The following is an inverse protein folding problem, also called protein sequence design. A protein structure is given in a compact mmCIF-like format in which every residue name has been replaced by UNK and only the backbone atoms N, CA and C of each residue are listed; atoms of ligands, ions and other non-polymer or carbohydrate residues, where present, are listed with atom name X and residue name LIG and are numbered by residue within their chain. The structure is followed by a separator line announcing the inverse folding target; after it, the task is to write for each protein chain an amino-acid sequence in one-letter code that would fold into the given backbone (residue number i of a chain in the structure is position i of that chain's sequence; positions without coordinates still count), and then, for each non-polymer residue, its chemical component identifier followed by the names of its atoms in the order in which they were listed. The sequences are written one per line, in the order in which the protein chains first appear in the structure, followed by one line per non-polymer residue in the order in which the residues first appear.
data_IF_931982697500
#
_entry.id   IF_931982697500
#
_cell.length_a   1.000
_cell.length_b   1.000
_cell.length_c   1.000
_cell.angle_alpha   90.00
_cell.angle_beta   90.00
_cell.angle_gamma   90.00
#
_symmetry.space_group_name_H-M   'P 1'
#
loop_
_entity.id
_entity.type
_entity.pdbx_description
1 polymer ?
#
# COMPACT_ATOMS: atom_id res chain seq x y z
N UNK A 1 -18.89 22.36 1.20
CA UNK A 1 -17.50 21.41 1.93
C UNK A 1 -16.39 22.65 2.33
N UNK A 2 -15.85 22.38 3.25
CA UNK A 2 -14.93 23.42 3.87
C UNK A 2 -14.08 22.48 4.68
N UNK A 3 -12.72 23.33 4.43
CA UNK A 3 -11.57 22.83 4.64
C UNK A 3 -11.45 23.30 6.51
N UNK A 4 -11.46 22.33 7.18
CA UNK A 4 -11.65 22.46 8.93
C UNK A 4 -10.16 22.05 9.52
N UNK A 5 -8.93 23.53 9.96
CA UNK A 5 -7.66 22.96 10.03
C UNK A 5 -7.83 22.21 11.58
N UNK A 6 -7.33 21.48 12.14
CA UNK A 6 -6.44 21.06 12.96
C UNK A 6 -6.15 22.08 13.94
N UNK A 7 -5.96 22.63 15.76
CA UNK A 7 -5.14 23.25 16.17
C UNK A 7 -5.10 22.60 17.21
N UNK A 8 -5.16 21.62 18.09
CA UNK A 8 -4.93 21.01 19.18
C UNK A 8 -4.96 21.65 20.41
N UNK A 9 -6.02 22.19 20.83
CA UNK A 9 -5.53 22.73 22.07
C UNK A 9 -5.36 22.00 23.36
N UNK A 10 -5.71 20.12 23.48
CA UNK A 10 -5.98 19.70 24.54
C UNK A 10 -5.17 18.77 24.40
N UNK A 11 -4.78 17.82 25.34
CA UNK A 11 -3.46 16.89 25.27
C UNK A 11 -4.28 15.68 26.24
N UNK A 12 -5.16 14.74 26.04
CA UNK A 12 -4.16 14.40 24.36
C UNK A 12 -5.89 15.11 23.26
N UNK A 13 -5.50 14.85 22.24
CA UNK A 13 -6.32 15.61 21.37
C UNK A 13 -7.53 14.65 21.22
N UNK A 14 -8.80 16.14 21.45
CA UNK A 14 -10.01 15.12 21.09
C UNK A 14 -10.81 15.81 19.82
N UNK A 15 -11.15 14.86 18.75
CA UNK A 15 -11.60 15.21 17.56
C UNK A 15 -12.81 16.10 17.87
N UNK A 16 -14.10 15.36 18.85
CA UNK A 16 -14.70 15.96 19.32
C UNK A 16 -15.43 17.38 19.56
N UNK A 17 -13.82 17.72 19.93
CA UNK A 17 -13.90 19.06 20.90
C UNK A 17 -13.87 20.42 20.29
N UNK A 18 -14.63 21.22 19.64
CA UNK A 18 -14.86 22.31 18.47
C UNK A 18 -13.75 23.15 19.12
N UNK A 19 -13.07 23.30 20.18
CA UNK A 19 -12.09 23.61 20.49
C UNK A 19 -11.12 23.16 20.10
N UNK A 20 -10.68 22.39 19.24
CA UNK A 20 -9.30 22.00 18.82
C UNK A 20 -9.53 22.02 17.07
N UNK A 21 -10.42 22.27 17.13
CA UNK A 21 -10.41 23.30 15.39
C UNK A 21 -10.99 24.69 15.20
N UNK A 22 -10.19 24.88 13.78
CA UNK A 22 -10.32 26.43 14.07
C UNK A 22 -11.91 26.43 13.53
N UNK A 23 -12.19 27.62 14.03
CA UNK A 23 -13.84 28.33 14.18
C UNK A 23 -14.10 27.98 14.73
N UNK A 24 -13.70 26.88 16.01
CA UNK A 24 -14.19 26.71 17.40
C UNK A 24 -15.65 25.34 16.84
N UNK A 25 -15.33 24.75 16.00
CA UNK A 25 -16.53 24.02 15.11
C UNK A 25 -15.52 23.00 14.43
N UNK A 26 -16.25 21.78 14.74
CA UNK A 26 -15.53 20.31 14.73
C UNK A 26 -16.34 19.86 12.82
N UNK A 27 -15.17 19.31 12.25
CA UNK A 27 -15.67 18.98 10.75
C UNK A 27 -16.78 17.74 10.87
N UNK A 28 -17.75 18.36 9.72
CA UNK A 28 -18.70 17.16 9.42
C UNK A 28 -18.38 16.34 8.29
N UNK A 29 -19.56 15.28 8.01
CA UNK A 29 -19.27 14.64 7.01
C UNK A 29 -19.21 15.34 5.09
N UNK A 30 -19.24 16.73 5.47
CA UNK A 30 -19.15 17.51 4.05
C UNK A 30 -17.98 17.74 3.66
N UNK A 31 -17.19 17.92 4.83
CA UNK A 31 -16.07 18.83 5.12
C UNK A 31 -14.93 18.04 4.91
N UNK A 32 -13.51 18.57 5.03
CA UNK A 32 -12.21 17.94 4.88
C UNK A 32 -11.31 18.32 6.21
N UNK A 33 -10.93 17.14 7.28
CA UNK A 33 -10.41 17.59 7.92
C UNK A 33 -8.62 17.64 8.01
N UNK A 34 -8.29 19.04 8.24
CA UNK A 34 -6.99 19.08 7.84
C UNK A 34 -5.99 18.98 9.12
N UNK A 35 -4.94 18.54 9.06
CA UNK A 35 -3.83 18.56 9.77
C UNK A 35 -2.54 19.31 9.31
N UNK A 36 -2.70 20.44 10.42
CA UNK A 36 -1.02 21.22 8.70
C UNK A 36 -0.67 21.89 10.07
N UNK A 37 -0.65 22.27 11.17
CA UNK A 37 0.12 22.54 12.36
C UNK A 37 -0.35 21.59 13.51
N UNK A 38 0.71 21.42 14.50
CA UNK A 38 0.44 21.11 16.08
C UNK A 38 1.16 19.89 16.09
N UNK A 39 1.25 19.68 17.24
CA UNK A 39 1.84 18.13 17.92
C UNK A 39 1.11 17.60 18.86
N UNK A 40 0.33 17.74 18.94
CA UNK A 40 -1.11 17.36 19.68
C UNK A 40 -1.36 15.70 19.50
N UNK A 41 -0.60 14.80 20.25
CA UNK A 41 -1.53 13.57 19.43
C UNK A 41 -2.60 13.42 20.10
N UNK A 42 -3.50 12.99 18.81
CA UNK A 42 -5.06 12.74 18.64
C UNK A 42 -5.61 11.43 19.10
N UNK A 43 -6.23 11.15 20.16
CA UNK A 43 -6.33 10.04 20.65
C UNK A 43 -7.90 9.88 20.65
N UNK A 44 -8.06 8.93 19.56
CA UNK A 44 -9.76 8.25 19.01
C UNK A 44 -10.30 7.91 20.09
N UNK A 45 -10.15 7.23 21.21
CA UNK A 45 -10.72 6.99 22.67
C UNK A 45 -11.38 8.00 23.14
N UNK A 46 -11.21 9.53 23.07
CA UNK A 46 -11.09 10.25 23.79
C UNK A 46 -12.78 11.16 22.87
N UNK A 47 -12.52 11.20 21.93
CA UNK A 47 -13.85 11.29 20.83
C UNK A 47 -13.66 11.24 19.57
N UNK A 48 -14.73 10.72 18.49
CA UNK A 48 -14.03 10.70 17.28
C UNK A 48 -15.32 10.81 16.56
N UNK A 49 -15.29 11.52 15.00
CA UNK A 49 -16.11 11.88 14.31
C UNK A 49 -16.40 11.00 13.07
N UNK A 50 -17.97 10.72 13.23
CA UNK A 50 -18.31 9.52 12.45
C UNK A 50 -18.07 9.62 10.95
N UNK A 51 -17.88 10.58 10.25
CA UNK A 51 -17.26 10.82 8.69
C UNK A 51 -17.00 12.11 8.63
N UNK A 52 -15.60 12.48 7.20
CA UNK A 52 -15.70 13.32 7.24
C UNK A 52 -15.95 13.42 5.15
N UNK A 53 -15.96 14.15 4.65
CA UNK A 53 -15.59 13.95 3.28
C UNK A 53 -14.23 13.59 3.15
N UNK A 54 -12.77 14.11 3.58
CA UNK A 54 -11.66 13.56 3.43
C UNK A 54 -10.65 14.01 4.73
N UNK A 55 -9.26 13.67 4.85
CA UNK A 55 -8.47 13.90 5.39
C UNK A 55 -7.31 14.00 4.99
N UNK A 56 -6.71 15.55 5.36
CA UNK A 56 -5.26 16.20 4.64
C UNK A 56 -4.83 15.82 5.49
N UNK A 57 -3.37 15.31 5.60
CA UNK A 57 -2.23 15.73 6.76
C UNK A 57 -1.23 16.00 6.03
N UNK A 58 -0.60 17.13 6.62
CA UNK A 58 0.80 18.09 6.09
C UNK A 58 1.76 18.34 7.05
N UNK A 59 2.78 18.36 6.66
CA UNK A 59 4.43 18.29 7.04
C UNK A 59 4.38 19.24 8.38
N UNK A 60 3.38 19.87 8.58
CA UNK A 60 3.55 21.10 9.53
C UNK A 60 2.95 20.59 11.14
N UNK A 61 2.51 19.58 10.77
CA UNK A 61 1.75 18.45 12.06
C UNK A 61 2.72 16.92 11.77
N UNK A 62 2.42 17.31 13.36
CA UNK A 62 3.88 16.11 14.06
C UNK A 62 2.96 15.05 15.22
N UNK A 63 1.71 15.43 15.66
CA UNK A 63 0.94 14.52 16.75
C UNK A 63 0.83 12.98 15.75
N UNK A 64 0.76 11.82 16.76
CA UNK A 64 0.31 10.87 16.27
C UNK A 64 -1.42 10.98 15.81
N UNK A 65 -2.02 10.54 15.13
CA UNK A 65 -3.21 10.27 15.29
C UNK A 65 -3.69 8.60 14.99
N UNK A 66 -4.14 8.25 16.41
CA UNK A 66 -4.03 7.13 16.44
C UNK A 66 -3.25 6.31 17.07
N UNK A 67 -3.04 4.86 17.32
CA UNK A 67 -2.23 4.23 17.72
C UNK A 67 -2.47 2.65 17.73
N UNK A 68 -1.69 1.64 17.72
CA UNK A 68 -1.84 0.28 17.74
C UNK A 68 -2.92 0.07 18.65
N UNK A 69 -4.05 -0.78 18.02
CA UNK A 69 -5.32 -1.13 19.29
C UNK A 69 -5.78 0.63 19.77
N UNK A 70 -5.86 1.42 19.02
CA UNK A 70 -6.31 2.66 18.88
C UNK A 70 -6.25 3.42 17.89
N UNK A 71 -6.88 3.04 16.94
CA UNK A 71 -6.93 3.08 15.38
C UNK A 71 -7.98 4.35 15.26
N UNK A 72 -7.94 5.56 14.63
CA UNK A 72 -8.96 6.43 14.27
C UNK A 72 -10.29 6.07 13.65
N UNK A 73 -11.24 5.43 13.46
CA UNK A 73 -12.08 4.95 12.84
C UNK A 73 -13.20 5.80 12.35
N UNK A 74 -13.14 6.08 10.80
CA UNK A 74 -14.00 7.17 10.39
C UNK A 74 -14.30 7.02 9.12
N UNK A 75 -14.91 7.13 8.35
CA UNK A 75 -15.82 7.02 6.95
C UNK A 75 -14.84 8.57 6.55
N UNK A 76 -14.30 8.58 5.52
CA UNK A 76 -13.84 9.57 4.51
C UNK A 76 -14.00 8.66 2.78
N UNK A 77 -13.72 9.85 2.21
CA UNK A 77 -14.07 9.37 0.09
C UNK A 77 -12.47 9.55 0.20
N UNK A 78 -11.38 10.04 0.70
CA UNK A 78 -10.32 10.65 0.72
C UNK A 78 -9.54 10.55 1.71
N UNK A 79 -7.97 10.46 1.79
CA UNK A 79 -6.83 10.21 2.55
C UNK A 79 -5.53 10.55 2.17
N UNK A 80 -5.42 11.64 2.53
CA UNK A 80 -3.82 12.27 1.48
C UNK A 80 -3.16 12.77 2.75
N UNK A 81 -1.87 11.77 2.90
CA UNK A 81 -0.87 12.47 4.35
C UNK A 81 0.50 12.66 3.17
N UNK A 82 0.88 13.66 3.52
CA UNK A 82 2.20 14.36 3.04
C UNK A 82 2.83 14.72 4.02
N UNK A 83 2.45 14.81 5.45
CA UNK A 83 3.18 15.08 6.62
C UNK A 83 4.17 13.98 7.56
N UNK A 84 4.61 14.30 8.46
CA UNK A 84 5.57 13.49 9.49
C UNK A 84 4.65 12.75 10.30
N UNK A 85 3.49 13.03 10.52
CA UNK A 85 2.94 12.09 11.77
C UNK A 85 2.37 10.99 11.20
N UNK A 86 2.58 10.41 12.98
CA UNK A 86 2.45 8.58 12.42
C UNK A 86 0.84 8.73 12.47
N UNK A 87 0.22 7.95 11.67
CA UNK A 87 -1.23 7.38 11.08
C UNK A 87 -1.74 5.76 11.62
N UNK A 88 -2.75 5.71 12.26
CA UNK A 88 -3.50 4.63 12.45
C UNK A 88 -4.92 4.99 12.03
N UNK A 89 -5.49 4.39 10.91
CA UNK A 89 -6.44 4.90 10.09
C UNK A 89 -7.41 3.15 9.83
N UNK A 90 -8.63 3.13 10.21
CA UNK A 90 -9.79 2.67 10.12
C UNK A 90 -11.15 2.66 9.04
N UNK A 91 -11.42 2.48 7.85
CA UNK A 91 -12.79 3.01 6.96
C UNK A 91 -13.57 2.67 7.66
N UNK A 92 -14.52 3.33 8.62
CA UNK A 92 -15.75 2.66 9.05
C UNK A 92 -16.90 2.41 8.63
N UNK A 93 -16.63 3.31 7.13
CA UNK A 93 -18.28 3.02 6.11
C UNK A 93 -18.12 2.20 5.34
N UNK A 94 -17.29 1.18 4.91
CA UNK A 94 -17.29 0.48 4.01
C UNK A 94 -17.33 1.28 2.84
N UNK A 95 -17.21 1.99 2.86
CA UNK A 95 -16.89 3.19 1.33
C UNK A 95 -15.83 3.15 0.45
N UNK A 96 -15.62 3.37 -0.76
CA UNK A 96 -14.57 3.36 -1.28
C UNK A 96 -13.48 4.48 -1.17
N UNK A 97 -12.42 4.36 -0.97
CA UNK A 97 -11.78 5.59 -0.48
C UNK A 97 -10.33 5.41 -1.33
N UNK A 98 -10.27 7.08 -1.56
CA UNK A 98 -8.49 7.32 -2.45
C UNK A 98 -7.80 7.53 -1.67
N UNK A 99 -6.49 7.25 -1.52
CA UNK A 99 -5.36 7.14 -0.32
C UNK A 99 -4.36 7.66 -1.04
N UNK A 100 -3.44 8.41 -0.84
CA UNK A 100 -2.56 8.84 -1.55
C UNK A 100 -1.20 9.18 -0.46
N UNK A 101 -0.59 8.94 -0.25
CA UNK A 101 1.11 8.99 0.57
C UNK A 101 2.15 9.27 0.43
N UNK A 102 2.55 10.47 0.55
CA UNK A 102 3.60 11.22 0.57
C UNK A 102 4.24 11.69 1.70
N UNK A 103 4.67 10.72 2.65
CA UNK A 103 5.00 11.38 4.07
C UNK A 103 6.59 12.46 3.69
N UNK A 104 6.47 12.93 4.49
CA UNK A 104 8.23 13.76 4.43
C UNK A 104 8.83 13.27 4.46
N UNK A 105 9.15 12.13 5.50
CA UNK A 105 9.85 10.95 5.99
C UNK A 105 9.78 10.02 5.55
N UNK A 106 10.63 9.31 4.66
CA UNK A 106 10.42 7.47 4.75
C UNK A 106 9.86 6.76 5.70
N UNK A 107 10.50 7.15 7.20
CA UNK A 107 10.26 6.30 8.56
C UNK A 107 8.75 7.03 9.37
N UNK A 108 8.07 7.48 8.39
CA UNK A 108 7.06 7.82 9.09
C UNK A 108 5.76 6.79 8.71
N UNK A 109 4.82 6.47 9.66
CA UNK A 109 4.58 5.59 9.83
C UNK A 109 3.15 5.47 9.49
N UNK A 110 2.41 4.50 8.47
CA UNK A 110 1.12 4.44 8.15
C UNK A 110 0.18 3.55 8.30
N UNK A 111 -0.56 3.27 9.22
CA UNK A 111 -1.06 1.54 8.81
C UNK A 111 -3.18 2.29 8.34
N UNK A 112 -3.16 1.76 7.49
CA UNK A 112 -4.38 1.59 6.78
C UNK A 112 -5.04 0.40 6.90
N UNK A 113 -6.52 0.32 7.79
CA UNK A 113 -7.39 -0.84 7.41
C UNK A 113 -8.76 -0.68 7.12
N UNK A 114 -9.38 -1.80 7.05
CA UNK A 114 -10.99 -1.51 7.00
C UNK A 114 -11.55 -1.04 5.53
N UNK A 115 -12.51 -1.06 5.30
CA UNK A 115 -13.00 -0.80 3.94
C UNK A 115 -12.95 -1.04 2.56
N UNK A 116 -13.31 -1.06 1.25
CA UNK A 116 -12.87 -1.35 0.48
C UNK A 116 -12.05 -0.18 -0.08
N UNK A 117 -10.76 -0.05 -0.64
CA UNK A 117 -10.05 0.78 -1.64
C UNK A 117 -10.33 0.42 -3.25
N UNK A 118 -10.62 2.15 -3.70
CA UNK A 118 -10.51 2.17 -5.14
C UNK A 118 -8.96 2.65 -5.25
N UNK A 119 -8.52 3.52 -5.00
CA UNK A 119 -6.71 3.74 -5.12
C UNK A 119 -6.07 3.94 -4.12
N UNK A 120 -5.28 2.98 -3.91
CA UNK A 120 -3.76 3.57 -2.85
C UNK A 120 -2.69 3.42 -3.56
N UNK A 121 -2.19 4.60 -3.49
CA UNK A 121 -0.87 5.32 -3.94
C UNK A 121 0.05 5.20 -2.84
N UNK A 122 1.54 4.65 -2.77
CA UNK A 122 2.52 5.17 -2.04
C UNK A 122 3.65 5.52 -2.79
N UNK A 123 4.32 6.78 -2.56
CA UNK A 123 5.06 7.68 -2.94
C UNK A 123 5.88 7.34 -1.89
N UNK A 124 6.42 7.58 -0.40
CA UNK A 124 6.85 7.87 0.71
C UNK A 124 6.62 7.45 1.90
N UNK A 125 6.94 6.48 2.88
CA UNK A 125 6.68 6.13 4.06
C UNK A 125 7.16 4.89 4.29
N UNK A 126 6.43 4.49 5.70
CA UNK A 126 6.69 2.84 5.58
C UNK A 126 5.25 2.71 6.62
N UNK A 127 4.64 1.87 5.40
CA UNK A 127 3.30 1.73 5.29
C UNK A 127 3.02 0.25 5.70
N UNK A 128 1.49 -0.18 6.05
CA UNK A 128 0.71 -1.14 6.27
C UNK A 128 -0.45 -1.15 6.32
N UNK A 129 -0.63 -2.10 4.71
CA UNK A 129 -2.76 -2.68 4.99
C UNK A 129 -2.54 -3.26 5.51
N UNK A 130 -3.17 -3.11 6.58
CA UNK A 130 -4.23 -4.25 7.49
C UNK A 130 -4.36 -5.51 7.42
N UNK A 131 -4.97 -6.67 7.56
CA UNK A 131 -5.77 -7.66 7.09
C UNK A 131 -6.51 -7.69 7.16
N UNK A 132 -7.65 -6.57 7.60
CA UNK A 132 -9.29 -6.30 7.70
C UNK A 132 -9.09 -5.44 6.68
N UNK A 133 -8.59 -5.11 5.57
CA UNK A 133 -9.17 -4.26 4.74
C UNK A 133 -9.71 -5.47 3.31
N UNK A 134 -10.69 -4.49 2.68
CA UNK A 134 -11.57 -5.34 1.74
C UNK A 134 -10.55 -4.87 0.09
N UNK A 135 -11.53 -5.06 -0.67
CA UNK A 135 -10.84 -5.30 -1.97
C UNK A 135 -9.92 -3.76 -2.67
N UNK A 136 -8.88 -4.07 -2.89
CA UNK A 136 -8.27 -2.70 -3.62
C UNK A 136 -8.25 -3.17 -5.06
N UNK A 137 -8.80 -1.99 -5.68
CA UNK A 137 -8.87 -1.81 -6.69
C UNK A 137 -7.88 -1.35 -7.88
N UNK A 138 -7.10 -0.58 -7.14
CA UNK A 138 -5.50 -0.31 -8.19
C UNK A 138 -4.83 0.08 -6.78
N UNK A 139 -3.55 -0.47 -6.62
CA UNK A 139 -2.41 -0.23 -5.87
C UNK A 139 -1.25 0.27 -6.65
N UNK A 140 -0.97 1.43 -6.47
CA UNK A 140 0.50 1.71 -6.61
C UNK A 140 1.38 2.19 -6.18
N UNK A 141 2.92 1.63 -6.02
CA UNK A 141 4.06 1.90 -5.27
C UNK A 141 4.93 2.58 -6.26
N UNK A 142 4.83 4.05 -5.90
CA UNK A 142 5.89 4.37 -6.43
C UNK A 142 7.41 4.62 -5.34
N UNK A 143 8.06 6.07 -6.24
CA UNK A 143 9.32 6.86 -5.12
C UNK A 143 9.21 7.96 -5.49
N UNK A 144 9.85 9.03 -4.91
CA UNK A 144 9.98 10.29 -4.61
C UNK A 144 11.25 10.86 -5.36
N UNK A 145 12.33 10.11 -4.89
CA UNK A 145 13.89 10.67 -4.97
C UNK A 145 14.37 9.22 -4.58
N UNK A 146 14.00 7.82 -4.50
CA UNK A 146 14.68 6.89 -3.88
C UNK A 146 14.03 5.48 -4.53
N UNK A 147 14.66 4.83 -5.73
CA UNK A 147 13.66 3.67 -5.88
C UNK A 147 13.49 2.29 -4.35
N UNK A 148 13.98 2.44 -3.97
CA UNK A 148 14.77 1.06 -2.77
C UNK A 148 14.31 1.72 -1.21
N UNK A 149 14.54 3.18 -0.48
CA UNK A 149 13.94 3.00 0.38
C UNK A 149 12.91 4.61 0.97
N UNK A 150 12.38 4.71 -0.35
CA UNK A 150 11.23 6.21 -0.12
C UNK A 150 9.91 5.36 0.35
N UNK A 151 9.86 3.92 -0.20
CA UNK A 151 8.44 3.01 0.64
C UNK A 151 8.73 1.85 1.02
N UNK A 152 8.19 2.11 2.25
CA UNK A 152 8.39 0.30 2.56
C UNK A 152 7.08 -0.04 2.93
N UNK A 153 6.73 -1.26 2.68
CA UNK A 153 4.67 -1.53 2.40
C UNK A 153 4.83 -2.79 2.56
N UNK A 154 4.47 -3.20 4.04
CA UNK A 154 3.76 -4.66 4.34
C UNK A 154 2.59 -5.12 4.01
N UNK A 155 1.74 -6.04 3.54
CA UNK A 155 0.60 -6.01 3.09
C UNK A 155 0.07 -7.08 3.99
N UNK A 156 -0.12 -7.41 5.19
CA UNK A 156 -1.33 -8.00 5.81
C UNK A 156 -2.25 -8.93 5.16
N UNK A 157 -1.81 -10.66 5.29
CA UNK A 157 -2.54 -11.81 4.88
C UNK A 157 -4.28 -11.33 5.38
N UNK A 158 -5.02 -11.63 4.02
CA UNK A 158 -6.25 -11.86 4.37
C UNK A 158 -6.56 -12.71 2.96
N UNK A 159 -8.24 -12.57 2.81
CA UNK A 159 -8.90 -13.09 1.31
C UNK A 159 -9.17 -12.56 0.46
N UNK A 160 -8.92 -11.11 0.57
CA UNK A 160 -9.43 -10.12 -0.64
C UNK A 160 -8.22 -10.57 -1.40
N UNK A 161 -8.54 -9.46 -3.04
CA UNK A 161 -7.71 -9.32 -3.50
C UNK A 161 -7.24 -7.71 -3.67
N UNK A 162 -6.21 -7.66 -4.56
CA UNK A 162 -5.50 -6.42 -5.22
C UNK A 162 -6.08 -6.55 -6.86
N UNK A 163 -6.75 -5.70 -7.34
CA UNK A 163 -7.31 -5.90 -8.96
C UNK A 163 -6.31 -5.72 -9.59
N UNK A 164 -5.45 -4.58 -9.31
CA UNK A 164 -4.36 -4.15 -10.16
C UNK A 164 -3.34 -3.36 -9.69
N UNK A 165 -1.96 -3.51 -9.59
CA UNK A 165 -1.22 -3.66 -9.13
C UNK A 165 0.51 -3.67 -9.75
N UNK A 166 0.81 -1.85 -9.47
CA UNK A 166 1.92 -1.47 -9.95
C UNK A 166 2.76 -0.93 -8.97
N UNK A 167 3.77 -1.15 -9.48
CA UNK A 167 5.57 -1.21 -8.67
C UNK A 167 6.27 -0.18 -9.48
N UNK A 168 6.54 0.99 -8.59
CA UNK A 168 7.76 1.75 -9.88
C UNK A 168 9.15 2.23 -9.03
N UNK A 169 8.89 1.92 -7.44
CA UNK A 169 10.10 1.52 -6.72
C UNK A 169 9.27 0.92 -5.07
N UNK A 170 10.22 1.13 -4.37
CA UNK A 170 9.86 0.71 -2.89
C UNK A 170 10.40 -0.79 -2.57
N UNK A 171 9.93 -1.35 -0.95
CA UNK A 171 10.42 -2.63 -0.88
C UNK A 171 8.95 -2.84 -0.10
N UNK A 172 8.36 -4.14 -0.70
CA UNK A 172 7.04 -4.30 -1.11
C UNK A 172 7.08 -5.66 -0.20
N UNK A 173 6.16 -6.33 0.65
CA UNK A 173 5.86 -7.46 1.06
C UNK A 173 4.46 -7.70 0.60
N UNK A 174 4.12 -8.61 -0.08
CA UNK A 174 2.82 -8.55 0.17
C UNK A 174 2.45 -9.98 0.28
N UNK A 175 0.95 -9.65 1.15
CA UNK A 175 0.57 -11.58 1.68
C UNK A 175 -1.13 -11.27 1.24
N UNK A 176 -0.80 -10.18 0.20
CA UNK A 176 -2.93 -10.46 0.03
C UNK A 176 -2.68 -11.03 -1.57
N UNK A 177 -4.04 -11.58 -2.70
CA UNK A 177 -3.90 -11.86 -3.80
C UNK A 177 -3.95 -10.76 -4.78
N UNK A 178 -3.31 -10.88 -5.66
CA UNK A 178 -2.84 -10.02 -6.97
C UNK A 178 -4.06 -10.35 -8.30
N UNK A 179 -4.54 -9.57 -9.12
CA UNK A 179 -5.06 -10.19 -9.97
C UNK A 179 -4.50 -9.64 -11.49
N UNK A 180 -3.68 -8.42 -11.38
CA UNK A 180 -2.33 -8.30 -12.40
C UNK A 180 -1.46 -7.83 -11.23
N UNK A 181 -0.38 -8.11 -11.66
CA UNK A 181 0.73 -7.26 -11.06
C UNK A 181 2.12 -6.89 -11.86
N UNK A 182 2.15 -5.40 -11.86
CA UNK A 182 3.36 -5.28 -12.99
C UNK A 182 4.73 -4.23 -11.52
N UNK A 183 5.80 -5.33 -12.18
CA UNK A 183 6.71 -4.83 -11.12
C UNK A 183 8.25 -3.91 -12.38
N UNK A 184 8.04 -2.57 -12.18
CA UNK A 184 9.40 -1.95 -13.44
C UNK A 184 10.50 -1.84 -12.68
N UNK A 185 10.22 -1.48 -10.83
CA UNK A 185 11.58 -1.19 -10.19
C UNK A 185 11.40 -1.65 -8.88
N UNK A 186 12.18 -1.21 -7.84
CA UNK A 186 12.33 -1.81 -6.66
C UNK A 186 12.22 -3.22 -6.27
N UNK A 187 11.93 -3.57 -4.54
CA UNK A 187 11.93 -4.86 -4.71
C UNK A 187 10.29 -5.33 -4.44
N UNK A 188 10.24 -6.80 -4.86
CA UNK A 188 8.78 -7.11 -4.07
C UNK A 188 8.67 -8.21 -3.66
N UNK A 189 7.92 -8.90 -3.09
CA UNK A 189 8.44 -10.19 -1.93
C UNK A 189 6.68 -10.55 -1.94
N UNK A 190 6.53 -11.72 -2.84
CA UNK A 190 5.38 -12.87 -2.52
C UNK A 190 5.69 -13.49 -0.83
N UNK A 191 4.88 -13.41 -0.14
CA UNK A 191 4.48 -14.55 0.78
C UNK A 191 3.56 -15.46 0.85
N UNK A 192 3.64 -15.84 1.88
CA UNK A 192 2.54 -17.29 1.83
C UNK A 192 1.31 -17.79 1.39
N UNK A 193 0.52 -17.73 1.44
CA UNK A 193 -0.46 -18.85 0.20
C UNK A 193 -1.14 -18.18 -1.04
N UNK A 194 -0.71 -16.82 -1.64
CA UNK A 194 -0.85 -15.97 -2.14
C UNK A 194 -0.91 -16.46 -4.01
N UNK A 195 -2.20 -16.30 -4.34
CA UNK A 195 -1.76 -16.15 -5.87
C UNK A 195 -1.89 -14.94 -6.85
N UNK A 196 -0.76 -14.61 -7.45
CA UNK A 196 -0.63 -14.01 -8.68
C UNK A 196 -1.28 -14.16 -10.30
N UNK A 197 -2.66 -13.87 -10.40
CA UNK A 197 -3.24 -13.91 -11.65
C UNK A 197 -2.26 -13.75 -12.96
N UNK A 198 -1.64 -12.33 -13.13
CA UNK A 198 -0.74 -11.95 -14.11
C UNK A 198 0.40 -11.41 -13.27
N UNK A 199 1.56 -11.65 -13.51
CA UNK A 199 2.79 -11.23 -13.18
C UNK A 199 3.55 -11.19 -13.99
N UNK A 200 4.03 -9.27 -14.78
CA UNK A 200 4.72 -9.13 -15.62
C UNK A 200 5.78 -8.40 -14.87
N UNK A 201 6.88 -8.69 -14.97
CA UNK A 201 8.25 -7.87 -14.23
C UNK A 201 9.02 -7.50 -15.87
N UNK A 202 9.03 -6.13 -15.81
CA UNK A 202 9.88 -5.09 -16.70
C UNK A 202 11.07 -4.80 -16.27
N UNK A 203 11.40 -4.83 -14.90
CA UNK A 203 12.59 -4.54 -14.23
C UNK A 203 12.35 -4.60 -12.39
N UNK A 204 13.63 -4.45 -11.52
CA UNK A 204 13.50 -4.34 -10.07
C UNK A 204 13.44 -5.74 -10.03
N UNK A 205 13.23 -6.71 -8.82
CA UNK A 205 13.58 -7.75 -8.11
C UNK A 205 11.99 -8.28 -8.07
N UNK A 206 11.92 -9.55 -8.27
CA UNK A 206 10.39 -10.17 -8.01
C UNK A 206 11.20 -11.21 -6.47
N UNK A 207 11.32 -11.25 -5.50
CA UNK A 207 10.73 -12.69 -4.76
C UNK A 207 9.49 -13.54 -4.44
N UNK A 208 9.64 -14.03 -5.04
CA UNK A 208 8.09 -15.48 -5.10
C UNK A 208 8.34 -16.59 -3.69
N UNK A 209 8.45 -16.11 -2.95
CA UNK A 209 8.08 -16.58 -1.18
C UNK A 209 7.05 -17.07 -1.03
N UNK A 210 6.14 -17.29 -1.50
CA UNK A 210 4.56 -18.10 -1.32
C UNK A 210 4.67 -19.79 -2.58
N UNK A 211 3.82 -20.32 -1.69
CA UNK A 211 2.92 -21.56 -2.54
C UNK A 211 1.85 -20.79 -3.42
N UNK A 212 1.35 -20.04 -3.30
CA UNK A 212 0.35 -19.99 -4.41
C UNK A 212 0.69 -20.00 -5.85
N UNK A 213 -0.18 -19.54 -6.83
CA UNK A 213 -0.25 -20.03 -8.08
C UNK A 213 -0.17 -18.80 -8.85
N UNK A 214 0.68 -18.92 -9.80
CA UNK A 214 1.23 -17.80 -10.83
C UNK A 214 0.38 -18.21 -12.43
N UNK A 215 -0.68 -17.45 -12.51
CA UNK A 215 -1.50 -17.86 -13.55
C UNK A 215 -0.85 -17.79 -14.81
N UNK A 216 -0.15 -16.11 -15.39
CA UNK A 216 0.51 -15.88 -16.20
C UNK A 216 1.88 -14.77 -15.57
N UNK A 217 2.94 -15.51 -15.87
CA UNK A 217 4.56 -14.91 -15.88
C UNK A 217 5.15 -14.06 -17.03
N UNK A 218 5.20 -13.38 -17.09
CA UNK A 218 5.48 -12.44 -18.32
C UNK A 218 6.88 -11.82 -17.63
N UNK A 219 8.10 -12.04 -18.26
CA UNK A 219 9.71 -11.80 -17.88
C UNK A 219 10.19 -10.73 -19.05
N UNK A 220 9.93 -9.49 -18.87
CA UNK A 220 10.97 -8.56 -19.88
C UNK A 220 12.12 -7.42 -19.78
N UNK A 221 12.31 -7.61 -18.08
CA UNK A 221 13.47 -7.65 -17.53
C UNK A 221 13.63 -7.93 -16.57
N UNK A 222 14.63 -7.28 -15.42
CA UNK A 222 14.69 -7.34 -13.95
C UNK A 222 15.25 -8.89 -13.48
N UNK A 223 14.55 -9.29 -12.11
CA UNK A 223 15.13 -10.49 -11.93
C UNK A 223 13.71 -11.40 -11.12
N UNK A 224 13.78 -12.43 -11.51
CA UNK A 224 12.53 -13.00 -10.62
C UNK A 224 13.26 -14.56 -9.97
N UNK A 225 13.19 -14.42 -8.65
CA UNK A 225 13.33 -15.48 -7.82
C UNK A 225 12.43 -16.05 -7.56
N UNK A 226 12.27 -17.66 -8.28
CA UNK A 226 10.91 -18.35 -7.79
C UNK A 226 10.70 -18.72 -6.15
N UNK A 227 12.11 -18.92 -5.59
CA UNK A 227 12.65 -19.53 -4.06
C UNK A 227 12.55 -20.94 -4.23
N UNK A 228 12.38 -20.76 -2.46
CA UNK A 228 12.26 -22.47 -2.29
C UNK A 228 10.61 -23.20 -2.04
N UNK A 229 9.82 -22.36 -2.36
CA UNK A 229 8.47 -22.89 -1.77
C UNK A 229 8.12 -23.77 -3.40
N UNK A 230 7.13 -24.97 -3.05
CA UNK A 230 6.53 -25.52 -4.30
C UNK A 230 5.42 -24.26 -4.81
N UNK A 231 5.41 -24.12 -6.13
CA UNK A 231 3.82 -23.56 -6.42
C UNK A 231 3.97 -24.31 -7.90
N UNK A 232 2.93 -23.47 -8.90
CA UNK A 232 2.40 -23.94 -10.03
C UNK A 232 2.42 -22.78 -10.67
N UNK A 233 2.91 -22.81 -11.71
CA UNK A 233 3.02 -21.67 -12.87
C UNK A 233 1.98 -22.39 -14.30
N UNK A 234 1.39 -21.58 -14.55
CA UNK A 234 0.37 -22.20 -15.23
C UNK A 234 1.23 -21.85 -17.10
N UNK A 235 0.82 -20.62 -17.06
CA UNK A 235 1.54 -19.68 -18.62
C UNK A 235 3.19 -18.56 -18.07
N UNK A 236 4.08 -19.41 -18.89
CA UNK A 236 5.09 -18.58 -18.63
C UNK A 236 6.08 -17.88 -19.65
N UNK A 237 6.06 -16.85 -20.06
CA UNK A 237 7.40 -16.22 -20.55
C UNK A 237 8.70 -15.58 -20.25
N UNK A 238 9.90 -15.85 -20.73
CA UNK A 238 11.10 -14.95 -20.40
C UNK A 238 11.88 -14.46 -21.09
N UNK A 239 11.62 -13.26 -21.80
CA UNK A 239 12.12 -12.10 -22.92
C UNK A 239 13.30 -12.10 -22.45
N UNK A 240 14.39 -11.36 -23.49
CA UNK A 240 16.00 -11.01 -23.67
C UNK A 240 16.50 -9.71 -22.69
N UNK A 241 17.06 -9.30 -21.68
CA UNK A 241 16.78 -8.70 -20.82
C UNK A 241 16.65 -8.93 -19.23
N UNK A 242 15.54 -10.29 -19.46
CA UNK A 242 15.12 -11.23 -18.10
C UNK A 242 15.86 -11.89 -17.17
N UNK A 243 16.16 -12.26 -15.92
CA UNK A 243 16.83 -12.66 -14.97
C UNK A 243 15.54 -13.63 -14.60
N UNK A 244 15.47 -15.22 -14.74
CA UNK A 244 14.23 -16.01 -14.33
C UNK A 244 15.57 -17.02 -13.02
N UNK A 245 15.43 -16.79 -12.09
CA UNK A 245 16.26 -17.94 -10.91
C UNK A 245 14.75 -19.09 -10.77
N UNK A 246 15.19 -20.24 -11.50
CA UNK A 246 14.85 -21.39 -10.74
C UNK A 246 15.18 -22.04 -9.96
N UNK A 247 14.29 -22.72 -9.21
CA UNK A 247 14.82 -24.25 -8.82
C UNK A 247 14.55 -25.45 -9.22
N UNK A 248 14.69 -25.71 -9.76
CA UNK A 248 14.20 -26.45 -10.97
C UNK A 248 13.49 -28.12 -10.58
N UNK A 249 13.71 -28.04 -9.43
CA UNK A 249 13.09 -29.72 -9.06
C UNK A 249 11.82 -29.41 -8.46
N UNK A 250 11.57 -28.56 -7.99
CA UNK A 250 10.47 -28.16 -7.35
C UNK A 250 9.11 -27.16 -7.54
N UNK A 251 9.17 -26.54 -8.50
CA UNK A 251 8.48 -25.84 -9.58
C UNK A 251 7.57 -26.95 -10.69
N UNK A 252 6.05 -26.79 -10.58
CA UNK A 252 5.12 -27.33 -11.50
C UNK A 252 5.03 -26.29 -12.65
N UNK A 253 5.64 -26.43 -13.75
CA UNK A 253 5.30 -25.56 -15.29
C UNK A 253 3.95 -26.31 -15.92
N UNK A 254 2.60 -25.83 -15.61
CA UNK A 254 2.13 -26.75 -16.64
C UNK A 254 1.57 -26.70 -18.15
N UNK A 255 2.04 -25.47 -18.66
CA UNK A 255 2.79 -25.35 -19.99
C UNK A 255 4.63 -24.95 -19.84
N UNK A 256 5.00 -25.22 -20.60
CA UNK A 256 6.48 -25.32 -20.80
C UNK A 256 7.10 -24.06 -21.01
N UNK A 257 7.91 -23.36 -20.19
CA UNK A 257 8.41 -21.87 -20.16
C UNK A 257 8.92 -21.59 -21.89
N UNK A 258 8.35 -20.75 -22.04
CA UNK A 258 8.87 -19.68 -23.46
C UNK A 258 10.29 -19.14 -22.76
N UNK A 259 11.19 -19.82 -23.05
CA UNK A 259 11.93 -18.89 -23.27
C UNK A 259 13.00 -18.63 -24.49
N UNK A 260 12.52 -16.91 -24.35
CA UNK A 260 13.26 -16.22 -25.42
C UNK A 260 14.56 -15.94 -25.32
N UNK A 261 15.21 -15.37 -24.67
CA UNK A 261 16.33 -15.15 -24.13
C UNK A 261 17.85 -15.20 -24.60
N UNK A 262 17.14 -16.57 -25.27
CA UNK A 262 18.93 -17.68 -25.90
C UNK A 262 18.22 -17.66 -27.65
N UNK A 263 17.62 -16.74 -28.41
CA UNK A 263 17.27 -16.07 -29.46
C UNK A 263 18.11 -15.11 -30.00
N UNK A 264 19.21 -14.41 -29.04
CA UNK A 264 20.02 -13.76 -29.64
C UNK A 264 21.15 -14.48 -30.07
N UNK A 265 20.69 -15.49 -30.97
CA UNK A 265 22.02 -16.44 -32.50
C UNK A 265 21.96 -15.79 -33.62
N UNK A 266 22.40 -14.69 -33.73
CA UNK A 266 23.22 -14.31 -35.04
C UNK A 266 22.75 -12.97 -36.28
N UNK A 267 23.95 -12.22 -36.13
CA UNK A 267 24.59 -12.11 -37.27
C UNK A 267 25.65 -11.04 -36.93
#
# INVERSE_FOLDING_TARGET
MANIEWIGTTTPGDLDVAANWVGGVAPGAADVAVFNAGSQDVDPSLGNIAAWAGMEIYSGYTGAIGGSGNELTTSVTTLKHLGSAALWFKDSAGTSVDVYIRCSDPSTVVNIGDGPFTGVHCMRGTITIAGDVGNITLLTVGMKDNPTSDVTLNIVANANTITDYYQYGGVVTAQMATTRAEINNGIFTLNGSVTAGRLLVSGGQVNHDSTGTITDMLLHGGRTDLGDKIKTITKSAAFPGSTLIKNDTIHTFTAALVDLRENVSGN
#
